data_IF_655764408528
#
_entry.id   IF_655764408528
#
_cell.length_a   1.000
_cell.length_b   1.000
_cell.length_c   1.000
_cell.angle_alpha   90.00
_cell.angle_beta   90.00
_cell.angle_gamma   90.00
#
_symmetry.space_group_name_H-M   'P 1'
#
loop_
_entity.id
_entity.type
_entity.pdbx_description
1 polymer ?
#
# COMPACT_ATOMS: atom_id res chain seq x y z
N UNK A 1 -7.30 2.28 15.56
CA UNK A 1 -8.31 2.08 14.89
C UNK A 1 -8.14 1.73 13.54
N UNK A 2 -8.57 1.03 12.58
CA UNK A 2 -8.54 0.01 11.71
C UNK A 2 -9.54 0.45 10.36
N UNK A 3 -8.74 0.72 9.15
CA UNK A 3 -10.00 1.24 8.72
C UNK A 3 -9.10 0.15 7.28
N UNK A 4 -10.28 -0.47 6.75
CA UNK A 4 -10.18 -1.28 5.51
C UNK A 4 -11.55 -0.92 4.23
N UNK A 5 -10.83 -0.38 3.25
CA UNK A 5 -11.10 -0.23 1.58
C UNK A 5 -10.88 -1.62 1.10
N UNK A 6 -12.49 -2.65 0.11
CA UNK A 6 -12.34 -3.13 -0.77
C UNK A 6 -13.11 -2.48 -2.06
N UNK A 7 -12.24 -2.51 -3.10
CA UNK A 7 -12.76 -2.58 -4.69
C UNK A 7 -12.72 -4.27 -5.28
N UNK A 8 -13.79 -4.61 -5.78
CA UNK A 8 -13.72 -6.09 -5.83
C UNK A 8 -15.07 -5.79 -7.31
N UNK A 9 -14.32 -6.78 -8.26
CA UNK A 9 -14.89 -7.21 -9.57
C UNK A 9 -15.12 -8.87 -9.92
N UNK A 10 -15.84 -9.92 -10.53
CA UNK A 10 -15.44 -10.86 -10.47
C UNK A 10 -14.19 -11.57 -9.86
N UNK A 11 -13.08 -10.86 -11.22
CA UNK A 11 -11.98 -11.33 -11.18
C UNK A 11 -10.82 -10.81 -10.59
N UNK A 12 -11.20 -9.37 -9.86
CA UNK A 12 -10.20 -8.99 -9.50
C UNK A 12 -10.85 -8.78 -8.09
N UNK A 13 -9.62 -8.53 -7.21
CA UNK A 13 -10.57 -7.86 -6.03
C UNK A 13 -8.80 -7.53 -5.40
N UNK A 14 -9.38 -6.06 -4.71
CA UNK A 14 -7.99 -4.76 -4.13
C UNK A 14 -8.56 -4.95 -2.60
N UNK A 15 -7.70 -5.31 -1.48
CA UNK A 15 -7.82 -4.93 0.05
C UNK A 15 -6.76 -4.09 0.39
N UNK A 16 -7.16 -3.16 1.21
CA UNK A 16 -6.23 -2.13 1.71
C UNK A 16 -6.64 -1.91 3.33
N UNK A 17 -5.34 -1.99 4.03
CA UNK A 17 -5.91 -2.18 4.97
C UNK A 17 -5.01 -0.88 5.55
N UNK A 18 -5.35 0.10 6.78
CA UNK A 18 -4.29 0.80 7.46
C UNK A 18 -3.92 0.29 8.92
N UNK A 19 -3.27 -0.08 9.31
CA UNK A 19 -2.92 -0.41 11.02
C UNK A 19 -1.46 0.45 12.04
N UNK A 20 -2.05 1.43 12.24
CA UNK A 20 -1.03 2.60 12.79
C UNK A 20 -0.46 3.46 10.96
N UNK A 21 1.05 3.13 11.56
CA UNK A 21 1.82 3.66 10.33
C UNK A 21 2.05 2.87 8.91
N UNK A 22 1.39 1.33 8.38
CA UNK A 22 1.31 0.51 7.91
C UNK A 22 0.66 0.12 7.22
N UNK A 23 0.98 0.41 5.78
CA UNK A 23 -0.68 0.40 4.93
C UNK A 23 -0.19 -0.80 4.27
N UNK A 24 -1.17 -2.07 4.47
CA UNK A 24 -1.62 -3.30 3.56
C UNK A 24 -2.19 -3.45 2.43
N UNK A 25 -1.69 -3.54 1.67
CA UNK A 25 -2.31 -3.53 0.07
C UNK A 25 -2.19 -5.04 0.21
N UNK A 26 -3.93 -6.06 -0.49
CA UNK A 26 -3.75 -7.57 -0.78
C UNK A 26 -4.56 -7.31 -2.13
N UNK A 27 -4.06 -7.68 -3.43
CA UNK A 27 -4.81 -7.70 -4.68
C UNK A 27 -4.74 -8.92 -4.88
N UNK A 28 -5.97 -9.78 -5.54
CA UNK A 28 -6.32 -11.21 -5.99
C UNK A 28 -6.72 -11.03 -7.65
N UNK A 29 -6.26 -11.47 -8.51
CA UNK A 29 -6.34 -11.44 -10.02
C UNK A 29 -6.63 -12.96 -10.32
N UNK A 30 -7.75 -13.75 -10.11
CA UNK A 30 -8.30 -15.13 -11.06
C UNK A 30 -7.56 -15.85 -9.37
N UNK A 31 -6.48 -16.85 -9.52
CA UNK A 31 -5.85 -17.22 -8.52
C UNK A 31 -4.75 -17.01 -8.41
N UNK A 32 -4.34 -15.84 -8.80
CA UNK A 32 -2.72 -15.16 -8.28
C UNK A 32 -2.94 -13.63 -6.94
N UNK A 33 -2.37 -13.73 -6.25
CA UNK A 33 -2.64 -13.02 -4.90
C UNK A 33 -1.37 -12.22 -5.17
N UNK A 34 -1.09 -11.21 -4.99
CA UNK A 34 -0.07 -10.08 -4.53
C UNK A 34 -0.17 -9.59 -3.23
N UNK A 35 0.51 -9.31 -2.49
CA UNK A 35 1.00 -8.85 -1.27
C UNK A 35 2.08 -7.49 -1.38
N UNK A 36 1.75 -6.77 -0.62
CA UNK A 36 2.53 -5.72 -0.79
C UNK A 36 2.25 -4.51 0.50
N UNK A 37 3.85 -3.95 1.13
CA UNK A 37 3.22 -3.33 2.50
C UNK A 37 3.86 -1.81 2.44
N UNK A 38 3.60 -1.30 3.09
CA UNK A 38 4.02 0.28 2.72
C UNK A 38 3.69 1.24 3.93
N UNK A 39 5.01 2.08 4.39
CA UNK A 39 5.20 2.98 5.37
C UNK A 39 5.18 4.16 5.30
N UNK A 40 3.71 4.48 5.93
CA UNK A 40 3.21 5.86 6.26
C UNK A 40 4.24 6.77 7.14
N UNK A 41 4.41 7.71 6.39
CA UNK A 41 5.74 8.93 7.37
C UNK A 41 4.58 9.87 7.90
N UNK A 42 4.80 11.04 8.11
CA UNK A 42 4.52 12.36 8.36
C UNK A 42 3.45 12.98 7.11
N UNK A 43 2.13 12.97 7.85
CA UNK A 43 1.28 13.37 7.16
C UNK A 43 0.18 11.82 6.57
N UNK A 44 0.52 11.07 6.88
CA UNK A 44 0.55 9.81 6.38
C UNK A 44 0.94 9.77 4.73
N UNK A 45 1.93 10.46 4.00
CA UNK A 45 2.37 9.87 3.30
C UNK A 45 3.46 8.70 3.13
N UNK A 46 3.65 8.01 2.27
CA UNK A 46 4.08 6.73 1.34
C UNK A 46 5.53 6.80 1.54
N UNK A 47 6.47 6.72 2.03
CA UNK A 47 7.44 6.90 2.25
C UNK A 47 8.89 5.29 2.47
N UNK A 48 7.72 4.30 1.93
CA UNK A 48 8.50 3.09 1.48
C UNK A 48 7.43 1.92 1.01
N UNK A 49 7.50 1.41 0.33
CA UNK A 49 6.50 0.32 -0.53
C UNK A 49 7.31 -1.20 -0.58
N UNK A 50 6.91 -2.02 -0.43
CA UNK A 50 8.23 -3.43 -0.91
C UNK A 50 7.01 -4.73 -0.94
N UNK A 51 6.94 -5.32 -2.00
CA UNK A 51 6.53 -6.59 -2.74
C UNK A 51 7.07 -7.66 -1.70
N UNK A 52 6.06 -8.53 -1.98
CA UNK A 52 6.20 -10.10 -1.55
C UNK A 52 7.69 -10.76 -1.65
N UNK A 53 8.38 -10.30 -3.00
CA UNK A 53 9.90 -10.60 -3.58
C UNK A 53 10.58 -9.96 -2.36
N UNK A 54 10.44 -8.81 -1.65
CA UNK A 54 11.04 -7.42 -0.90
C UNK A 54 12.12 -7.17 -2.12
N UNK A 55 11.47 -6.76 -3.02
CA UNK A 55 11.77 -5.28 -4.15
C UNK A 55 11.18 -4.28 -2.96
N UNK A 56 11.89 -3.21 -2.83
CA UNK A 56 11.29 -1.74 -1.76
C UNK A 56 11.86 -0.54 -3.28
N UNK A 57 10.61 0.11 -2.65
CA UNK A 57 10.46 1.29 -3.63
C UNK A 57 10.33 2.62 -2.18
N UNK A 58 10.92 3.64 -2.49
CA UNK A 58 11.04 4.67 -1.54
C UNK A 58 10.91 5.98 -2.36
N UNK A 59 10.20 6.62 -1.67
CA UNK A 59 9.51 7.89 -1.98
C UNK A 59 9.75 9.06 -0.94
N UNK A 60 10.52 10.30 -1.47
CA UNK A 60 10.90 11.39 -1.07
C UNK A 60 9.94 12.69 -1.56
N UNK A 61 9.26 13.08 -0.77
CA UNK A 61 8.71 14.40 -1.16
C UNK A 61 9.64 16.01 -0.66
N UNK A 62 9.11 16.81 -1.68
CA UNK A 62 9.47 17.90 -1.24
C UNK A 62 8.93 19.01 -0.46
N UNK A 63 9.28 20.42 0.02
CA UNK A 63 8.67 20.71 1.70
C UNK A 63 7.05 21.24 1.35
N UNK A 64 6.67 21.48 0.14
CA UNK A 64 5.53 21.63 -0.42
C UNK A 64 4.73 20.30 -0.28
N UNK A 65 5.13 18.87 -0.59
CA UNK A 65 4.13 17.93 -0.32
C UNK A 65 4.22 17.01 -1.94
N UNK A 66 5.29 17.54 -2.82
CA UNK A 66 5.42 16.84 -3.91
C UNK A 66 6.13 15.65 -4.03
N UNK A 67 5.87 14.44 -5.09
CA UNK A 67 6.74 13.30 -5.38
C UNK A 67 8.14 13.84 -5.38
N UNK A 68 9.61 14.16 -5.45
CA UNK A 68 11.10 13.88 -5.66
C UNK A 68 11.52 12.89 -6.42
#
# INVERSE_FOLDING_TARGET
>A
RMLTRISYTPDHCVTFTLAHDTLFRRERTGEEVQETTGILGDHYRLEKWENAAGDEWRYTYDSDGHLT
#
